data_IF_711644425118
#
_entry.id   IF_711644425118
#
_cell.length_a   1.000
_cell.length_b   1.000
_cell.length_c   1.000
_cell.angle_alpha   90.00
_cell.angle_beta   90.00
_cell.angle_gamma   90.00
#
_symmetry.space_group_name_H-M   'P 1'
#
loop_
_entity.id
_entity.type
_entity.pdbx_description
1 polymer ?
#
# COMPACT_ATOMS: atom_id res chain seq x y z
N UNK A 1 1.21 13.72 -1.97
CA UNK A 1 0.35 12.90 -2.64
C UNK A 1 1.12 12.10 -4.31
N UNK A 2 1.01 10.90 -4.52
CA UNK A 2 1.49 10.00 -5.62
C UNK A 2 0.42 10.89 -6.55
N UNK A 3 0.88 10.59 -8.10
CA UNK A 3 0.07 10.76 -9.42
C UNK A 3 -1.20 9.86 -9.27
N UNK A 4 -0.85 8.49 -9.33
CA UNK A 4 -1.86 7.78 -9.03
C UNK A 4 -3.10 7.59 -8.09
N UNK A 5 -2.65 8.92 -6.89
CA UNK A 5 -3.86 8.86 -5.73
C UNK A 5 -5.09 8.35 -5.52
N UNK A 6 -5.96 8.75 -7.37
CA UNK A 6 -6.94 8.28 -7.70
C UNK A 6 -7.29 7.12 -8.06
N UNK A 7 -5.92 5.98 -8.46
CA UNK A 7 -6.05 4.45 -8.13
C UNK A 7 -6.39 4.19 -7.15
N UNK A 8 -5.59 4.52 -6.17
CA UNK A 8 -5.38 4.01 -4.70
C UNK A 8 -6.83 4.26 -4.28
N UNK A 9 -7.30 5.64 -4.28
CA UNK A 9 -8.68 5.76 -3.67
C UNK A 9 -9.41 4.61 -4.41
N UNK A 10 -9.69 4.70 -5.22
CA UNK A 10 -10.85 3.75 -6.13
C UNK A 10 -10.93 2.29 -5.74
N UNK A 11 -9.36 1.98 -5.64
CA UNK A 11 -9.01 0.62 -5.01
C UNK A 11 -9.87 0.31 -3.44
N UNK A 12 -9.65 1.22 -2.81
CA UNK A 12 -10.51 1.62 -1.12
C UNK A 12 -11.95 1.44 -1.37
N UNK A 13 -12.52 2.37 -2.59
CA UNK A 13 -13.93 2.40 -2.45
C UNK A 13 -14.51 1.36 -3.07
N UNK A 14 -13.96 0.51 -3.89
CA UNK A 14 -13.80 -0.66 -4.62
C UNK A 14 -13.85 -2.37 -3.77
N UNK A 15 -13.15 -2.05 -2.66
CA UNK A 15 -12.50 -3.33 -2.22
C UNK A 15 -11.66 -3.87 -3.85
N UNK A 16 -10.74 -3.36 -4.65
CA UNK A 16 -10.01 -4.19 -5.37
C UNK A 16 -8.68 -3.84 -4.98
N UNK A 17 -7.86 -5.10 -5.69
CA UNK A 17 -6.23 -5.12 -5.18
C UNK A 17 -5.72 -4.33 -6.33
N UNK A 18 -4.61 -3.89 -6.07
CA UNK A 18 -3.68 -2.83 -6.48
C UNK A 18 -2.62 -3.59 -7.27
N UNK A 19 -2.03 -3.77 -8.28
CA UNK A 19 -0.65 -3.62 -8.61
C UNK A 19 0.63 -2.78 -8.23
N UNK A 20 1.07 -2.86 -7.52
CA UNK A 20 1.76 -2.10 -6.66
C UNK A 20 3.46 -2.20 -7.44
N UNK A 21 4.06 -0.80 -7.88
CA UNK A 21 5.62 -0.85 -8.29
C UNK A 21 6.11 -0.13 -7.21
N UNK A 22 7.10 -0.37 -6.08
CA UNK A 22 7.81 0.60 -5.86
C UNK A 22 9.26 0.26 -5.52
N UNK A 23 9.97 1.10 -4.72
CA UNK A 23 11.51 1.19 -4.22
C UNK A 23 11.48 0.29 -2.56
N UNK A 24 11.74 -0.66 -3.01
CA UNK A 24 11.90 -1.77 -1.67
C UNK A 24 13.46 -1.44 -1.29
N UNK A 25 13.18 -0.75 0.08
CA UNK A 25 15.12 -0.26 0.66
C UNK A 25 15.45 -2.20 0.87
N UNK A 26 15.02 -2.71 1.35
CA UNK A 26 15.19 -3.65 1.99
C UNK A 26 15.91 -4.46 0.70
N UNK A 27 16.00 -4.63 -0.53
CA UNK A 27 16.26 -5.15 -1.61
C UNK A 27 16.78 -4.19 -2.56
N UNK A 28 17.04 -2.64 -2.38
CA UNK A 28 17.58 -1.56 -3.32
C UNK A 28 17.24 -2.11 -4.75
N UNK A 29 15.74 -2.25 -4.82
CA UNK A 29 15.44 -2.22 -6.54
C UNK A 29 13.56 -1.81 -6.05
N UNK A 30 13.46 -1.71 -7.29
CA UNK A 30 11.87 -1.87 -7.33
C UNK A 30 11.12 -3.00 -7.46
N UNK A 31 10.54 -3.10 -6.78
CA UNK A 31 9.55 -4.59 -6.75
C UNK A 31 8.22 -4.31 -6.84
N UNK A 32 7.43 -5.19 -7.56
CA UNK A 32 6.36 -5.26 -8.23
C UNK A 32 5.92 -6.12 -6.99
N UNK A 33 4.08 -6.19 -6.56
CA UNK A 33 3.41 -6.94 -5.59
C UNK A 33 2.44 -6.37 -5.56
N UNK A 34 1.17 -7.34 -5.38
CA UNK A 34 -0.13 -7.64 -5.30
C UNK A 34 -0.64 -7.20 -4.13
N UNK A 35 -1.47 -5.56 -3.83
CA UNK A 35 -1.27 -5.42 -2.60
C UNK A 35 -2.92 -5.01 -2.53
N UNK A 36 -3.87 -4.68 -1.50
CA UNK A 36 -4.72 -4.77 -0.62
C UNK A 36 -4.62 -2.93 0.05
N UNK A 37 -5.01 -1.96 -0.50
CA UNK A 37 -4.92 -1.00 -0.68
C UNK A 37 -5.90 -0.67 0.58
N UNK A 38 -5.57 -0.02 2.08
CA UNK A 38 -6.12 0.10 3.07
C UNK A 38 -6.68 1.18 3.84
N UNK A 39 -5.72 2.30 3.76
CA UNK A 39 -5.34 3.95 3.60
C UNK A 39 -4.93 4.77 3.31
N UNK A 40 -5.17 6.41 3.42
CA UNK A 40 -4.44 7.32 3.39
C UNK A 40 -3.76 8.32 4.30
N UNK A 41 -3.12 7.94 5.03
CA UNK A 41 -3.04 9.76 6.47
C UNK A 41 -1.24 9.36 6.27
N UNK A 42 -1.35 10.91 7.30
CA UNK A 42 0.14 11.47 7.33
C UNK A 42 0.28 10.29 8.44
N UNK A 43 1.79 10.27 8.12
CA UNK A 43 2.34 8.70 8.87
C UNK A 43 3.53 10.04 9.97
N UNK A 44 3.55 8.77 11.10
CA UNK A 44 4.22 9.62 11.91
C UNK A 44 5.74 9.20 11.84
N UNK A 45 6.47 8.31 10.73
CA UNK A 45 7.75 7.34 10.68
C UNK A 45 8.74 8.49 10.95
N UNK A 46 8.96 9.93 10.76
CA UNK A 46 10.30 10.30 10.40
C UNK A 46 10.13 12.06 11.38
N UNK A 47 9.15 12.18 12.14
CA UNK A 47 9.40 13.38 12.74
C UNK A 47 8.70 15.10 11.92
N UNK A 48 8.65 14.47 10.61
CA UNK A 48 7.83 15.31 9.50
C UNK A 48 6.55 14.38 9.54
N UNK A 49 5.57 15.32 9.42
CA UNK A 49 4.56 14.67 8.89
C UNK A 49 3.66 14.49 7.29
N UNK A 50 4.88 13.58 6.76
CA UNK A 50 4.48 12.64 5.60
C UNK A 50 2.95 12.30 5.35
N UNK A 51 2.96 12.62 4.32
CA UNK A 51 1.55 11.11 3.72
C UNK A 51 2.46 10.06 3.10
N UNK A 52 1.47 9.10 3.69
CA UNK A 52 1.77 7.91 3.50
C UNK A 52 0.37 7.03 3.03
N UNK A 53 0.95 5.77 2.49
CA UNK A 53 -0.07 4.93 1.63
C UNK A 53 0.46 3.84 2.52
N UNK A 54 -1.04 3.46 3.08
CA UNK A 54 -0.99 1.98 3.97
C UNK A 54 -1.40 0.93 3.24
N UNK A 55 -0.85 -0.11 2.64
CA UNK A 55 -1.74 -1.21 1.99
C UNK A 55 -1.11 -2.70 2.48
N UNK A 56 -1.52 -3.36 2.18
CA UNK A 56 -1.38 -5.01 2.93
C UNK A 56 -0.31 -6.12 1.66
N UNK A 57 0.57 -6.14 1.34
CA UNK A 57 1.45 -7.29 0.70
C UNK A 57 0.67 -8.06 1.27
N UNK A 58 -0.13 -8.57 -0.82
CA UNK A 58 -0.73 -10.16 -0.41
C UNK A 58 0.18 -11.13 -0.77
N UNK A 59 1.30 -11.12 -1.24
CA UNK A 59 2.73 -11.85 -1.78
C UNK A 59 3.90 -11.83 -0.82
N UNK A 60 3.61 -11.65 0.79
CA UNK A 60 5.12 -11.37 1.32
C UNK A 60 4.89 -12.80 1.99
N UNK A 61 5.85 -13.58 1.39
CA UNK A 61 5.92 -15.06 1.88
C UNK A 61 6.91 -14.88 3.54
N UNK A 62 7.33 -13.49 3.80
CA UNK A 62 8.06 -13.47 5.21
C UNK A 62 8.81 -11.94 5.87
N UNK A 63 7.64 -11.53 6.42
CA UNK A 63 7.98 -10.34 7.18
C UNK A 63 6.67 -9.57 7.31
N UNK A 64 6.49 -8.46 7.63
CA UNK A 64 4.95 -7.58 8.44
C UNK A 64 4.41 -7.54 6.17
N UNK A 65 3.38 -7.77 6.05
CA UNK A 65 2.67 -7.77 4.61
C UNK A 65 2.26 -6.31 5.10
N UNK A 66 2.14 -5.60 5.98
CA UNK A 66 1.84 -4.13 6.10
C UNK A 66 2.80 -3.28 5.47
N UNK A 67 2.45 -2.66 4.72
CA UNK A 67 3.42 -1.42 3.52
C UNK A 67 2.96 -0.31 4.44
N UNK A 68 3.92 1.04 4.95
CA UNK A 68 3.73 2.05 4.56
C UNK A 68 4.95 3.05 3.73
N UNK A 69 4.13 3.59 3.02
CA UNK A 69 4.86 4.14 1.54
C UNK A 69 4.71 5.32 1.59
N UNK A 70 6.07 6.67 1.73
CA UNK A 70 5.43 7.82 0.79
C UNK A 70 5.38 7.57 -0.48
N UNK A 71 4.75 8.56 -1.09
CA UNK A 71 4.75 9.34 -2.35
C UNK A 71 6.00 9.10 -3.39
N UNK A 72 7.11 9.03 -2.65
CA UNK A 72 8.18 9.14 -3.16
C UNK A 72 8.94 7.91 -3.34
N UNK A 73 8.04 6.53 -2.62
CA UNK A 73 9.05 5.43 -2.75
C UNK A 73 8.13 4.41 -3.65
N UNK A 74 6.75 5.00 -4.28
CA UNK A 74 6.29 4.57 -5.43
C UNK A 74 6.19 5.09 -6.64
N UNK A 75 5.84 3.92 -7.24
CA UNK A 75 6.58 4.25 -9.14
C UNK A 75 5.23 4.59 -9.93
N UNK A 76 4.20 3.10 -9.42
CA UNK A 76 3.13 3.24 -10.03
C UNK A 76 1.87 2.57 -8.95
N UNK A 77 0.56 2.43 -9.56
CA UNK A 77 -0.47 2.04 -9.03
C UNK A 77 -1.20 1.49 -10.21
N UNK A 78 -1.75 0.37 -10.13
CA UNK A 78 -2.74 -0.18 -10.97
C UNK A 78 -3.65 -0.98 -10.23
N UNK A 79 -5.11 -0.31 -10.97
CA UNK A 79 -6.13 -1.49 -10.70
C UNK A 79 -6.18 -2.95 -11.17
N UNK A 80 -6.53 -3.52 -10.45
CA UNK A 80 -7.00 -4.74 -10.77
C UNK A 80 -8.25 -5.32 -11.24
N UNK A 81 -8.55 -6.36 -11.38
CA UNK A 81 -9.85 -7.36 -11.61
C UNK A 81 -10.35 -7.58 -10.26
N UNK A 82 -9.55 -8.33 -9.49
CA UNK A 82 -9.32 -8.75 -8.27
C UNK A 82 -9.74 -8.04 -6.86
N UNK A 83 -10.84 -8.74 -6.39
CA UNK A 83 -11.17 -8.32 -5.48
C UNK A 83 -10.62 -8.39 -4.22
N UNK A 84 -10.68 -7.84 -2.94
CA UNK A 84 -10.18 -8.39 -1.75
C UNK A 84 -11.65 -8.01 -0.72
N UNK A 85 -11.33 -8.64 0.35
CA UNK A 85 -12.20 -7.89 1.83
C UNK A 85 -11.23 -7.14 2.85
N UNK A 86 -11.36 -5.70 3.09
CA UNK A 86 -11.31 -5.01 3.85
C UNK A 86 -11.20 -5.67 5.30
N UNK A 87 -12.15 -6.58 5.73
CA UNK A 87 -12.44 -7.00 6.96
C UNK A 87 -11.74 -8.44 6.80
N UNK A 88 -10.72 -8.78 5.92
CA UNK A 88 -9.71 -9.68 6.04
C UNK A 88 -8.24 -9.43 7.00
N UNK A 89 -8.10 -8.07 7.11
CA UNK A 89 -7.09 -7.48 7.38
C UNK A 89 -7.55 -6.21 9.27
N UNK A 90 -9.40 -6.48 9.20
CA UNK A 90 -9.34 -5.43 10.30
C UNK A 90 -9.19 -5.96 11.55
N UNK A 91 -8.76 -7.35 12.10
CA UNK A 91 -8.32 -7.85 12.85
C UNK A 91 -6.70 -7.68 13.20
N UNK A 92 -6.13 -7.27 12.16
CA UNK A 92 -4.36 -7.16 12.37
C UNK A 92 -4.06 -5.59 12.70
N UNK A 93 -4.70 -4.33 13.66
CA UNK A 93 -4.62 -3.65 14.12
C UNK A 93 -3.96 -4.25 15.75
N UNK A 94 -3.22 -4.48 15.73
CA UNK A 94 -2.77 -4.85 17.11
C UNK A 94 -2.55 -3.68 17.87
N UNK A 95 -2.56 -3.46 19.41
CA UNK A 95 -2.50 -2.01 20.34
C UNK A 95 -1.18 -1.65 20.16
#
# INVERSE_FOLDING_TARGET
MHRDHDVFIQGIEQEKRLELTFFSRKHRREVVSLCAPLHYSKGLAAGDEMDCYYLWDLEAEKGSNFLALSPSQIVSMELTEEAFRVQDFSGMSNP
#
